data_IF_059381652902
#
_entry.id   IF_059381652902
#
_cell.length_a   1.000
_cell.length_b   1.000
_cell.length_c   1.000
_cell.angle_alpha   90.00
_cell.angle_beta   90.00
_cell.angle_gamma   90.00
#
_symmetry.space_group_name_H-M   'P 1'
#
loop_
_entity.id
_entity.type
_entity.pdbx_description
1 polymer ?
#
# COMPACT_ATOMS: atom_id res chain seq x y z
N UNK A 1 4.48 24.25 -10.26
CA UNK A 1 4.33 23.35 -9.37
C UNK A 1 3.04 22.87 -9.44
N UNK A 2 3.59 21.96 -9.55
CA UNK A 2 2.88 20.66 -9.89
C UNK A 2 1.91 20.13 -8.99
N UNK A 3 0.45 20.62 -9.00
CA UNK A 3 -0.71 20.57 -7.87
C UNK A 3 -0.63 19.02 -7.59
N UNK A 4 -0.34 18.80 -6.43
CA UNK A 4 -0.42 16.81 -6.32
C UNK A 4 -2.11 16.91 -5.68
N UNK A 5 -2.63 16.50 -6.24
CA UNK A 5 -4.13 16.38 -6.21
C UNK A 5 -4.67 15.27 -5.31
N UNK A 6 -5.20 15.28 -4.34
CA UNK A 6 -5.56 13.83 -3.61
C UNK A 6 -6.21 12.72 -4.43
N UNK A 7 -5.42 11.47 -4.69
CA UNK A 7 -6.50 10.45 -5.38
C UNK A 7 -7.73 10.31 -4.94
N UNK A 8 -8.83 9.88 -6.16
CA UNK A 8 -9.97 9.44 -5.64
C UNK A 8 -9.29 7.58 -5.62
N UNK A 9 -10.29 6.82 -4.93
CA UNK A 9 -10.33 5.48 -4.50
C UNK A 9 -9.96 4.55 -6.05
N UNK A 10 -10.34 4.87 -7.47
CA UNK A 10 -10.27 4.31 -8.28
C UNK A 10 -8.55 4.67 -9.12
N UNK A 11 -8.15 5.84 -9.00
CA UNK A 11 -6.66 6.20 -9.45
C UNK A 11 -5.62 5.59 -8.67
N UNK A 12 -6.23 5.81 -7.24
CA UNK A 12 -5.46 4.96 -5.82
C UNK A 12 -4.96 3.91 -6.29
N UNK A 13 -6.21 2.54 -6.62
CA UNK A 13 -5.73 1.69 -6.89
C UNK A 13 -5.37 1.21 -8.36
N UNK A 14 -5.50 1.93 -9.46
CA UNK A 14 -4.62 2.10 -10.58
C UNK A 14 -2.79 1.91 -10.16
N UNK A 15 -3.09 3.39 -9.56
CA UNK A 15 -1.22 3.84 -8.88
C UNK A 15 -0.45 2.36 -8.41
N UNK A 16 -1.62 1.88 -7.22
CA UNK A 16 -1.44 0.94 -6.55
C UNK A 16 -0.95 -0.43 -7.34
N UNK A 17 -1.68 -1.18 -7.95
CA UNK A 17 -1.56 -2.09 -9.25
C UNK A 17 -0.19 -1.83 -10.07
N UNK A 18 -0.02 -0.38 -10.23
CA UNK A 18 0.99 0.29 -11.33
C UNK A 18 2.62 -0.52 -10.43
N UNK A 19 2.43 0.33 -9.16
CA UNK A 19 3.65 0.37 -8.64
C UNK A 19 3.99 -1.20 -7.92
N UNK A 20 2.87 -2.37 -7.48
CA UNK A 20 3.10 -3.16 -7.24
C UNK A 20 3.77 -4.13 -8.16
N UNK A 21 2.87 -4.01 -9.02
CA UNK A 21 3.28 -4.44 -10.78
C UNK A 21 5.36 -4.42 -11.26
N UNK A 22 5.27 -3.06 -10.81
CA UNK A 22 6.86 -2.62 -11.19
C UNK A 22 7.73 -3.23 -10.14
N UNK A 23 7.86 -3.44 -8.77
CA UNK A 23 8.33 -4.04 -7.66
C UNK A 23 8.10 -5.28 -7.85
N UNK A 24 7.58 -6.35 -8.62
CA UNK A 24 7.21 -7.24 -8.22
C UNK A 24 6.55 -8.29 -7.20
N UNK A 25 5.86 -7.44 -6.92
CA UNK A 25 4.45 -7.96 -6.08
C UNK A 25 3.27 -8.54 -6.45
N UNK A 26 2.72 -9.51 -6.07
CA UNK A 26 1.72 -10.24 -6.55
C UNK A 26 0.48 -9.21 -5.76
N UNK A 27 -0.04 -8.71 -6.77
CA UNK A 27 -1.23 -7.42 -6.40
C UNK A 27 -2.82 -8.47 -6.02
N UNK A 28 -3.48 -8.14 -4.90
CA UNK A 28 -4.40 -8.83 -4.53
C UNK A 28 -5.59 -7.15 -4.58
N UNK A 29 -6.85 -7.26 -5.65
CA UNK A 29 -8.06 -6.22 -5.39
C UNK A 29 -8.52 -6.57 -3.78
N UNK A 30 -8.36 -8.09 -3.35
CA UNK A 30 -8.93 -8.22 -1.82
C UNK A 30 -8.15 -7.66 -0.75
N UNK A 31 -7.20 -7.54 -0.80
CA UNK A 31 -5.84 -7.22 0.21
C UNK A 31 -5.92 -5.44 -0.25
N UNK A 32 -6.18 -5.10 -1.39
CA UNK A 32 -6.27 -3.48 -1.59
C UNK A 32 -7.63 -3.07 -0.70
N UNK A 33 -8.80 -3.49 -1.09
CA UNK A 33 -9.55 -3.39 -0.14
C UNK A 33 -9.87 -3.14 1.60
N UNK A 34 -8.96 -4.35 2.08
CA UNK A 34 -8.74 -4.53 2.76
C UNK A 34 -7.57 -3.12 3.75
N UNK A 35 -6.98 -2.96 3.00
CA UNK A 35 -5.81 -1.81 3.27
C UNK A 35 -6.85 -0.65 3.73
N UNK A 36 -7.26 -0.51 2.21
CA UNK A 36 -8.48 1.21 2.18
C UNK A 36 -9.42 0.97 3.40
N UNK A 37 -10.42 0.15 3.99
CA UNK A 37 -10.79 -0.01 4.57
C UNK A 37 -10.46 0.02 5.98
N UNK A 38 -9.61 -0.40 6.62
CA UNK A 38 -8.76 -0.90 7.80
C UNK A 38 -7.79 0.24 8.01
N UNK A 39 -7.43 0.52 7.49
CA UNK A 39 -5.99 1.51 7.03
C UNK A 39 -6.21 3.18 6.58
N UNK A 40 -7.22 3.33 5.88
CA UNK A 40 -7.37 4.48 5.48
C UNK A 40 -9.41 5.30 5.78
N UNK A 41 -10.10 4.27 5.41
CA UNK A 41 -11.63 4.79 6.08
C UNK A 41 -11.85 4.90 7.37
N UNK A 42 -11.43 3.20 8.25
CA UNK A 42 -11.64 4.06 9.82
C UNK A 42 -10.84 4.38 10.44
N UNK A 43 -9.81 4.89 9.99
CA UNK A 43 -9.29 5.97 10.76
C UNK A 43 -8.92 7.05 10.11
N UNK A 44 -9.48 7.26 9.27
CA UNK A 44 -10.11 8.79 8.54
C UNK A 44 -8.93 9.55 8.34
N UNK A 45 -8.21 8.69 7.00
CA UNK A 45 -7.03 9.30 6.54
C UNK A 45 -7.14 9.60 5.45
N UNK A 46 -6.43 10.88 4.69
CA UNK A 46 -7.13 10.94 3.15
C UNK A 46 -5.57 10.17 2.47
N UNK A 47 -5.95 9.84 1.56
CA UNK A 47 -5.18 9.39 0.04
C UNK A 47 -4.26 10.40 -0.26
N UNK A 48 -3.03 9.64 -0.75
CA UNK A 48 -1.91 10.33 -1.90
C UNK A 48 -1.41 9.31 -2.31
N UNK A 49 -0.74 9.80 -3.29
CA UNK A 49 -0.35 9.58 -4.61
C UNK A 49 1.07 8.57 -4.53
N UNK A 50 2.04 9.19 -3.05
CA UNK A 50 3.30 8.66 -2.75
C UNK A 50 2.57 7.09 -1.89
N UNK A 51 1.95 6.97 -1.38
CA UNK A 51 1.04 6.05 -0.22
C UNK A 51 2.03 4.32 -1.15
N UNK A 52 1.18 4.65 -1.86
CA UNK A 52 1.10 3.25 -2.46
C UNK A 52 2.78 2.55 -2.84
N UNK A 53 3.31 3.84 -3.22
CA UNK A 53 4.84 3.64 -3.12
C UNK A 53 5.52 2.95 -1.82
N UNK A 54 5.36 4.00 -1.16
CA UNK A 54 5.80 3.55 0.50
C UNK A 54 5.26 2.03 0.93
N UNK A 55 4.13 2.42 0.88
CA UNK A 55 3.38 0.89 1.71
C UNK A 55 3.90 -0.35 0.67
N UNK A 56 4.57 -0.39 -0.39
CA UNK A 56 5.05 -1.43 -1.01
C UNK A 56 6.52 -1.86 -1.12
N UNK A 57 7.40 -0.40 -0.66
CA UNK A 57 8.24 -0.31 0.06
C UNK A 57 8.25 -1.71 1.09
N UNK A 58 7.91 -1.11 1.94
CA UNK A 58 7.69 -1.97 3.15
C UNK A 58 7.33 -3.01 2.84
N UNK A 59 6.25 -3.80 2.44
CA UNK A 59 6.02 -5.18 1.99
C UNK A 59 7.20 -5.77 1.29
N UNK A 60 8.08 -5.25 0.49
CA UNK A 60 9.44 -5.85 0.11
C UNK A 60 10.34 -5.73 1.43
N UNK A 61 10.77 -4.93 1.80
CA UNK A 61 11.25 -5.09 2.83
C UNK A 61 11.17 -5.95 4.02
N UNK A 62 10.02 -6.11 4.45
CA UNK A 62 9.12 -7.37 5.36
C UNK A 62 9.64 -8.46 4.82
N UNK A 63 9.51 -8.70 3.26
CA UNK A 63 9.56 -10.00 2.89
C UNK A 63 10.47 -10.20 2.71
N UNK A 64 11.83 -9.82 2.17
CA UNK A 64 12.85 -9.66 2.27
C UNK A 64 13.18 -10.44 3.73
N UNK A 65 13.33 -9.37 4.65
CA UNK A 65 13.39 -9.45 5.73
C UNK A 65 13.08 -11.50 6.60
N UNK A 66 11.83 -11.61 6.22
CA UNK A 66 11.25 -12.68 6.37
C UNK A 66 11.49 -13.85 5.21
N UNK A 67 11.85 -13.86 4.49
CA UNK A 67 12.81 -14.79 2.91
C UNK A 67 11.75 -14.96 2.42
N UNK A 68 10.54 -14.36 2.51
CA UNK A 68 9.33 -15.41 1.40
C UNK A 68 8.91 -14.34 0.50
N UNK A 69 8.06 -14.84 -0.58
CA UNK A 69 7.69 -14.01 -1.61
C UNK A 69 6.84 -12.87 -1.63
N UNK A 70 7.23 -11.71 -2.47
CA UNK A 70 6.72 -10.31 -2.28
C UNK A 70 4.91 -10.35 -2.58
N UNK A 71 3.78 -10.60 -1.03
CA UNK A 71 2.68 -10.71 -1.82
C UNK A 71 2.12 -9.99 -0.87
N UNK A 72 0.47 -9.49 -1.75
CA UNK A 72 -0.38 -8.30 -1.36
C UNK A 72 -1.29 -9.83 -0.39
N UNK A 73 -0.48 -9.73 1.07
CA UNK A 73 -2.13 -10.99 1.54
C UNK A 73 -2.55 -9.90 3.08
N UNK A 74 -3.65 -10.01 3.45
CA UNK A 74 -3.91 -9.40 4.90
C UNK A 74 -2.68 -9.02 6.16
N UNK A 75 -1.97 -9.84 6.11
CA UNK A 75 -0.73 -10.21 7.07
C UNK A 75 0.08 -8.97 6.61
N UNK A 76 0.52 -9.11 5.17
CA UNK A 76 2.00 -8.31 4.59
C UNK A 76 1.45 -6.75 4.58
N UNK A 77 0.25 -6.38 4.40
CA UNK A 77 -0.79 -5.37 3.93
C UNK A 77 -0.41 -5.12 5.87
N UNK A 78 -1.08 -5.88 6.80
CA UNK A 78 -1.04 -5.00 7.92
C UNK A 78 0.80 -4.90 8.60
N UNK A 79 1.48 -5.59 8.44
CA UNK A 79 2.53 -5.51 8.86
C UNK A 79 3.01 -3.80 8.13
N UNK A 80 3.24 -3.66 6.96
CA UNK A 80 3.83 -2.80 5.86
C UNK A 80 2.71 -1.37 6.54
N UNK A 81 1.72 -1.12 6.93
CA UNK A 81 0.62 -0.44 7.05
C UNK A 81 1.12 0.38 8.35
N UNK A 82 1.38 -0.72 9.69
CA UNK A 82 1.77 -0.68 10.73
C UNK A 82 3.02 0.46 11.20
N UNK A 83 3.98 -0.50 10.00
CA UNK A 83 5.28 0.20 9.99
C UNK A 83 5.29 1.71 9.53
N UNK A 84 4.65 2.01 8.15
CA UNK A 84 4.14 2.94 7.44
C UNK A 84 3.42 4.16 8.48
N UNK A 85 2.44 4.13 8.50
CA UNK A 85 1.53 4.87 9.33
C UNK A 85 1.88 5.09 11.04
N UNK A 86 2.66 4.26 12.06
CA UNK A 86 3.07 4.54 13.52
C UNK A 86 4.24 5.02 13.49
N UNK A 87 5.26 4.64 12.32
CA UNK A 87 6.58 5.56 12.34
C UNK A 87 6.52 6.94 12.40
N UNK A 88 5.26 7.46 12.02
CA UNK A 88 5.25 9.26 11.94
C UNK A 88 4.48 10.22 12.65
#
# INVERSE_FOLDING_TARGET
>A
KIEIIDPSYDEYRDIFKKVASAKGINYSDDALAYLLQEWYIKPARKLRASHPRDLCDQILDIAHYLAVEPVMSKEMIDKAAQSYFVEL
#
